data_IF_954742595256
#
_entry.id   IF_954742595256
#
_cell.length_a   1.000
_cell.length_b   1.000
_cell.length_c   1.000
_cell.angle_alpha   90.00
_cell.angle_beta   90.00
_cell.angle_gamma   90.00
#
_symmetry.space_group_name_H-M   'P 1'
#
loop_
_entity.id
_entity.type
_entity.pdbx_description
1 polymer ?
#
# COMPACT_ATOMS: atom_id res chain seq x y z
N UNK A 1 25.58 13.72 -8.33
CA UNK A 1 23.69 14.29 -8.59
C UNK A 1 23.03 12.52 -9.77
N UNK A 2 21.74 12.06 -9.03
CA UNK A 2 20.83 11.41 -9.92
C UNK A 2 20.38 12.58 -11.21
N UNK A 3 20.13 11.80 -12.41
CA UNK A 3 19.69 12.73 -13.04
C UNK A 3 18.34 12.45 -13.23
N UNK A 4 17.57 13.14 -13.26
CA UNK A 4 15.97 12.90 -14.36
C UNK A 4 15.79 13.46 -15.47
N UNK A 5 15.36 12.63 -16.30
CA UNK A 5 14.99 12.86 -17.89
C UNK A 5 13.43 12.81 -17.94
N UNK A 6 12.63 14.06 -18.12
CA UNK A 6 11.13 13.97 -18.50
C UNK A 6 10.88 14.41 -19.92
N UNK A 7 9.74 13.17 -20.51
CA UNK A 7 9.80 14.17 -21.86
C UNK A 7 7.95 14.27 -21.87
N UNK A 8 8.05 15.69 -21.84
CA UNK A 8 6.34 16.33 -22.39
C UNK A 8 6.46 17.17 -23.42
N UNK A 9 4.32 17.09 -23.27
CA UNK A 9 3.81 18.08 -24.37
C UNK A 9 4.58 18.94 -24.27
N UNK A 10 4.40 19.67 -25.66
CA UNK A 10 5.30 21.12 -26.13
C UNK A 10 3.98 22.40 -24.98
N UNK A 11 2.95 21.91 -25.01
CA UNK A 11 1.54 22.60 -24.18
C UNK A 11 1.89 22.61 -23.04
N UNK A 12 1.99 21.37 -22.14
CA UNK A 12 2.49 21.28 -20.59
C UNK A 12 3.78 22.56 -20.81
N UNK A 13 5.32 22.28 -21.49
CA UNK A 13 6.02 23.04 -21.31
C UNK A 13 5.66 24.32 -21.56
N UNK A 14 5.09 24.89 -21.89
CA UNK A 14 4.57 26.28 -22.51
C UNK A 14 4.01 26.89 -20.76
N UNK A 15 2.81 25.93 -20.51
CA UNK A 15 2.32 26.44 -19.37
C UNK A 15 2.98 26.52 -18.06
N UNK A 16 4.03 25.59 -18.19
CA UNK A 16 5.16 25.19 -16.79
C UNK A 16 6.07 26.57 -16.95
N UNK A 17 6.52 27.37 -17.83
CA UNK A 17 7.17 28.06 -18.22
C UNK A 17 6.95 29.22 -17.97
N UNK A 18 5.44 29.70 -18.05
CA UNK A 18 4.72 30.32 -17.65
C UNK A 18 4.78 30.74 -16.36
N UNK A 19 4.55 29.35 -15.18
CA UNK A 19 4.29 29.34 -13.59
C UNK A 19 6.00 29.40 -12.91
N UNK A 20 6.58 28.86 -14.11
CA UNK A 20 8.44 29.44 -13.47
C UNK A 20 8.57 31.16 -13.68
N UNK A 21 8.25 31.16 -14.56
CA UNK A 21 9.30 33.10 -14.75
C UNK A 21 9.00 33.43 -13.53
N UNK A 22 8.25 33.65 -12.70
CA UNK A 22 7.77 34.28 -11.48
C UNK A 22 8.70 33.12 -10.16
N UNK A 23 9.22 32.19 -10.52
CA UNK A 23 9.63 31.13 -9.70
C UNK A 23 10.93 31.08 -9.50
N UNK A 24 11.37 31.76 -10.10
CA UNK A 24 13.07 31.87 -9.94
C UNK A 24 13.56 30.56 -11.31
N UNK A 25 12.70 30.02 -12.32
CA UNK A 25 13.21 29.23 -13.35
C UNK A 25 12.58 27.95 -13.37
N UNK A 26 12.53 27.26 -14.35
CA UNK A 26 12.34 25.79 -14.36
C UNK A 26 12.87 25.18 -13.35
N UNK A 27 14.31 24.56 -12.94
CA UNK A 27 14.83 24.33 -12.69
C UNK A 27 14.24 24.33 -10.86
N UNK A 28 14.22 25.68 -10.49
CA UNK A 28 13.35 25.86 -9.54
C UNK A 28 12.50 25.43 -8.79
N UNK A 29 11.75 25.76 -9.66
CA UNK A 29 9.91 25.43 -9.63
C UNK A 29 9.91 23.62 -9.48
N UNK A 30 10.81 22.79 -10.03
CA UNK A 30 10.68 21.56 -10.25
C UNK A 30 11.65 21.48 -9.23
N UNK A 31 12.62 21.53 -8.84
CA UNK A 31 13.15 20.82 -7.32
C UNK A 31 12.15 20.92 -6.43
N UNK A 32 11.71 22.58 -6.24
CA UNK A 32 10.72 22.71 -5.04
C UNK A 32 9.16 21.74 -4.86
N UNK A 33 9.30 21.48 -6.53
CA UNK A 33 7.60 20.42 -6.11
C UNK A 33 7.80 19.10 -6.24
N UNK A 34 9.50 19.03 -6.71
CA UNK A 34 9.95 17.60 -6.16
C UNK A 34 10.35 17.37 -4.39
N UNK A 35 10.62 18.49 -4.09
CA UNK A 35 11.18 18.29 -2.39
C UNK A 35 9.37 18.28 -1.98
N UNK A 36 8.97 18.78 -2.25
CA UNK A 36 7.13 18.89 -1.37
C UNK A 36 6.60 17.73 -1.94
N UNK A 37 6.67 17.06 -2.99
CA UNK A 37 6.19 15.47 -3.37
C UNK A 37 7.28 14.35 -2.95
N UNK A 38 8.07 14.53 -2.48
CA UNK A 38 9.01 14.17 -1.28
C UNK A 38 9.31 13.57 0.41
N UNK A 39 8.00 14.54 0.64
CA UNK A 39 7.82 14.28 2.12
C UNK A 39 7.72 13.35 2.53
N UNK A 40 6.67 12.54 1.95
CA UNK A 40 6.52 11.21 2.28
C UNK A 40 7.31 10.48 2.45
N UNK A 41 7.63 9.70 4.13
CA UNK A 41 8.64 8.44 4.34
C UNK A 41 8.85 7.41 3.18
N UNK A 42 9.96 7.49 2.41
CA UNK A 42 10.27 6.34 1.55
C UNK A 42 9.57 5.28 2.03
N UNK A 43 9.23 4.61 1.03
CA UNK A 43 8.50 3.25 2.02
C UNK A 43 10.21 2.05 1.93
N UNK A 44 9.72 1.41 3.26
CA UNK A 44 11.04 0.67 3.72
C UNK A 44 11.20 -0.02 2.01
N UNK A 45 12.75 -0.68 1.66
CA UNK A 45 13.03 -1.00 0.74
C UNK A 45 12.25 -2.18 0.61
N UNK A 46 10.97 -2.53 0.01
CA UNK A 46 11.00 -3.82 -0.21
C UNK A 46 12.33 -4.56 -0.29
N UNK A 47 12.44 -5.36 0.65
CA UNK A 47 14.19 -6.28 0.00
C UNK A 47 13.15 -7.20 -1.71
N UNK A 48 14.43 -6.35 -2.56
CA UNK A 48 13.99 -7.09 -4.20
C UNK A 48 14.61 -8.48 -3.60
N UNK A 49 13.79 -9.48 -4.54
CA UNK A 49 13.62 -10.93 -3.78
C UNK A 49 15.25 -10.69 -4.28
N UNK A 50 15.87 -11.63 -3.71
CA UNK A 50 16.82 -12.18 -4.04
C UNK A 50 16.34 -13.15 -4.25
N UNK A 51 17.18 -13.68 -5.65
CA UNK A 51 17.26 -15.13 -5.94
C UNK A 51 17.63 -16.20 -5.56
N UNK A 52 16.60 -16.31 -4.72
CA UNK A 52 16.86 -17.65 -3.39
C UNK A 52 17.02 -18.41 -4.00
N UNK A 53 17.77 -19.27 -3.72
CA UNK A 53 17.78 -20.80 -4.59
C UNK A 53 16.55 -21.46 -3.98
N UNK A 54 16.23 -21.81 -4.67
CA UNK A 54 15.12 -22.69 -3.76
C UNK A 54 15.22 -24.29 -3.41
N UNK A 55 15.05 -24.61 -2.73
CA UNK A 55 15.24 -26.02 -1.64
C UNK A 55 14.27 -27.09 -1.83
N UNK A 56 14.51 -28.39 -2.06
CA UNK A 56 13.52 -29.09 -2.60
C UNK A 56 12.99 -29.77 -1.43
N UNK A 57 11.57 -29.80 -0.19
CA UNK A 57 11.66 -30.89 0.36
C UNK A 57 10.36 -31.53 0.18
N UNK A 58 10.84 -32.90 0.51
CA UNK A 58 9.77 -34.26 0.26
C UNK A 58 9.55 -34.64 1.42
N UNK A 59 7.96 -34.78 1.27
CA UNK A 59 7.36 -34.88 2.82
C UNK A 59 6.78 -36.47 2.17
N UNK A 60 6.64 -37.21 3.60
CA UNK A 60 6.33 -38.81 3.78
C UNK A 60 4.61 -38.71 4.98
N UNK A 61 3.93 -38.11 4.38
CA UNK A 61 2.91 -38.09 5.75
C UNK A 61 1.64 -40.08 5.74
N UNK A 62 0.97 -40.57 6.67
CA UNK A 62 0.24 -41.18 6.59
C UNK A 62 -1.13 -40.50 6.06
N UNK A 63 -1.78 -41.62 6.01
CA UNK A 63 -2.87 -41.12 5.38
C UNK A 63 -4.26 -40.35 5.93
N UNK A 64 -4.24 -40.51 6.79
CA UNK A 64 -4.88 -39.13 8.02
C UNK A 64 -4.55 -38.37 7.95
N UNK A 65 -3.33 -38.36 8.45
CA UNK A 65 -2.36 -36.91 8.20
C UNK A 65 -2.49 -36.11 6.78
N UNK A 66 -2.70 -36.93 5.85
CA UNK A 66 -2.60 -35.79 4.59
C UNK A 66 -3.90 -36.39 4.57
N UNK A 67 -4.83 -36.47 4.17
CA UNK A 67 -6.41 -36.31 4.58
C UNK A 67 -7.02 -34.63 4.87
N UNK A 68 -6.21 -34.66 6.35
CA UNK A 68 -6.90 -33.70 6.91
C UNK A 68 -5.93 -32.25 6.45
N UNK A 69 -4.67 -32.80 5.66
CA UNK A 69 -3.84 -31.07 4.87
C UNK A 69 -4.59 -30.83 4.25
N UNK A 70 -5.21 -32.19 3.10
CA UNK A 70 -6.09 -31.66 1.90
C UNK A 70 -7.42 -30.80 2.31
N UNK A 71 -8.25 -31.10 3.55
CA UNK A 71 -9.22 -30.31 4.10
C UNK A 71 -8.77 -28.74 4.37
N UNK A 72 -7.65 -28.85 4.92
CA UNK A 72 -7.06 -27.50 5.21
C UNK A 72 -6.72 -26.93 4.51
N UNK A 73 -5.96 -27.10 2.97
CA UNK A 73 -5.56 -26.50 2.22
C UNK A 73 -6.84 -26.73 1.21
N UNK A 74 -8.29 -27.04 1.09
CA UNK A 74 -9.47 -26.93 0.15
C UNK A 74 -10.38 -25.55 1.16
N UNK A 75 -9.94 -25.79 2.02
CA UNK A 75 -10.65 -24.78 3.13
C UNK A 75 -10.52 -23.05 2.84
N UNK A 76 -8.50 -23.06 2.65
CA UNK A 76 -7.72 -21.52 1.88
C UNK A 76 -7.61 -21.80 0.46
N UNK A 77 -8.77 -22.22 0.02
CA UNK A 77 -8.30 -22.80 -1.57
C UNK A 77 -6.80 -22.59 -2.08
N UNK A 78 -6.31 -23.40 -1.06
CA UNK A 78 -4.85 -23.31 -1.52
C UNK A 78 -4.54 -24.96 -1.88
N UNK A 79 -3.45 -25.58 -2.75
CA UNK A 79 -3.22 -26.62 -2.65
C UNK A 79 -2.67 -26.83 -1.65
N UNK A 80 -2.05 -28.36 -1.47
CA UNK A 80 -1.45 -29.57 -0.34
C UNK A 80 -0.07 -28.64 -0.35
N UNK A 81 0.82 -28.58 -1.51
CA UNK A 81 1.99 -28.03 -1.46
C UNK A 81 1.85 -26.63 -1.22
N UNK A 82 1.18 -25.42 -1.11
CA UNK A 82 0.85 -23.83 -0.97
C UNK A 82 0.55 -24.04 0.56
N UNK A 83 -0.44 -24.68 1.20
CA UNK A 83 -0.76 -24.86 2.40
C UNK A 83 0.19 -25.11 3.22
N UNK A 84 1.29 -26.39 3.09
CA UNK A 84 2.36 -26.92 3.48
C UNK A 84 3.42 -25.85 3.45
N UNK A 85 3.73 -24.99 2.40
CA UNK A 85 4.69 -23.69 2.36
C UNK A 85 4.55 -22.51 3.01
N UNK A 86 2.78 -22.03 3.15
CA UNK A 86 1.92 -21.63 3.39
C UNK A 86 2.44 -21.35 5.38
N UNK A 87 2.19 -22.57 5.90
CA UNK A 87 2.12 -22.75 7.03
C UNK A 87 3.81 -22.94 8.20
N UNK A 88 4.50 -23.18 7.01
CA UNK A 88 6.14 -23.68 7.24
C UNK A 88 7.07 -22.11 7.41
N UNK A 89 6.30 -21.23 6.22
CA UNK A 89 7.05 -19.62 6.26
C UNK A 89 6.06 -19.14 7.26
N UNK A 90 5.11 -19.47 7.92
CA UNK A 90 4.44 -18.38 8.86
C UNK A 90 5.16 -19.18 10.20
N UNK A 91 5.53 -20.00 10.50
CA UNK A 91 6.27 -20.70 11.84
C UNK A 91 7.85 -20.10 11.67
N UNK A 92 8.20 -19.98 10.60
CA UNK A 92 9.98 -19.65 10.14
C UNK A 92 10.16 -18.22 10.66
N UNK A 93 8.88 -17.12 10.15
CA UNK A 93 8.49 -15.61 9.90
C UNK A 93 7.96 -14.84 11.03
N UNK A 94 7.00 -15.61 11.42
CA UNK A 94 5.80 -15.14 12.05
C UNK A 94 4.93 -14.00 11.29
N UNK A 95 4.99 -13.99 9.93
CA UNK A 95 4.87 -13.57 8.92
C UNK A 95 3.01 -13.55 8.48
N UNK A 96 2.09 -13.26 8.67
CA UNK A 96 0.84 -13.43 7.91
C UNK A 96 0.53 -14.32 6.61
N UNK A 97 -0.16 -14.93 6.32
CA UNK A 97 -0.17 -15.77 5.18
C UNK A 97 -1.43 -15.11 4.61
N UNK A 98 -1.48 -14.68 3.34
CA UNK A 98 -2.91 -14.26 2.93
C UNK A 98 -3.22 -15.45 1.81
N UNK A 99 -4.10 -15.87 1.67
CA UNK A 99 -4.61 -16.18 0.17
C UNK A 99 -4.73 -15.28 -0.74
N UNK A 100 -4.70 -15.46 -2.03
CA UNK A 100 -4.58 -14.80 -3.16
C UNK A 100 -5.92 -13.76 -3.23
N UNK A 101 -7.07 -14.26 -3.14
CA UNK A 101 -8.29 -12.84 -2.68
C UNK A 101 -7.77 -11.89 -1.47
N UNK A 102 -7.43 -12.47 -0.68
CA UNK A 102 -7.06 -11.52 0.57
C UNK A 102 -5.42 -10.27 0.05
N UNK A 103 -5.12 -11.12 -0.49
CA UNK A 103 -4.12 -10.30 -0.89
C UNK A 103 -4.61 -8.95 -1.78
N UNK A 104 -5.36 -9.80 -2.66
CA UNK A 104 -6.03 -8.67 -3.66
C UNK A 104 -6.59 -7.81 -3.17
N UNK A 105 -7.26 -7.79 -2.26
CA UNK A 105 -8.39 -6.90 -1.52
C UNK A 105 -6.82 -5.99 -0.60
N UNK A 106 -6.02 -6.50 -0.22
CA UNK A 106 -5.49 -5.63 0.82
C UNK A 106 -4.48 -5.02 -0.10
N UNK A 107 -4.68 -5.21 -1.55
CA UNK A 107 -3.75 -3.99 -2.90
C UNK A 107 -4.42 -2.89 -2.76
N UNK A 108 -5.71 -3.41 -2.88
CA UNK A 108 -6.47 -2.72 -3.57
C UNK A 108 -6.89 -1.15 -2.07
N UNK A 109 -7.24 -1.74 -0.86
CA UNK A 109 -7.38 -0.97 0.56
C UNK A 109 -6.07 -0.37 0.33
N UNK A 110 -4.79 -0.76 0.09
CA UNK A 110 -3.59 -0.14 0.16
C UNK A 110 -3.55 0.87 -0.81
N UNK A 111 -4.48 0.76 -2.41
CA UNK A 111 -4.50 1.97 -3.38
C UNK A 111 -5.11 3.39 -3.26
N UNK A 112 -5.97 2.42 -2.12
CA UNK A 112 -7.18 3.88 -1.90
C UNK A 112 -6.88 4.58 -0.96
N UNK A 113 -6.20 4.04 0.40
CA UNK A 113 -5.29 4.74 1.12
C UNK A 113 -4.78 5.68 0.50
N UNK A 114 -3.46 5.14 -0.24
CA UNK A 114 -2.60 6.40 -1.10
C UNK A 114 -3.72 7.12 -1.58
N UNK A 115 -4.87 7.05 -2.49
CA UNK A 115 -5.32 8.12 -3.59
C UNK A 115 -6.17 8.94 -2.33
N UNK A 116 -6.77 8.48 -0.79
CA UNK A 116 -7.13 9.50 -0.03
C UNK A 116 -5.81 10.35 0.51
N UNK A 117 -4.51 9.56 1.05
CA UNK A 117 -3.75 11.13 0.86
C UNK A 117 -3.31 11.60 0.58
N UNK A 118 -3.12 11.68 -1.06
CA UNK A 118 -2.62 12.11 -2.24
C UNK A 118 -3.83 13.56 -1.98
N UNK A 119 -5.32 13.17 -1.91
CA UNK A 119 -6.36 14.43 -1.89
C UNK A 119 -6.37 15.20 -0.58
N UNK A 120 -6.08 14.79 -0.06
CA UNK A 120 -6.09 15.43 1.84
C UNK A 120 -4.79 16.18 1.67
N UNK A 121 -3.79 15.82 0.93
CA UNK A 121 -2.21 16.85 0.61
C UNK A 121 -2.29 18.04 -0.71
N UNK A 122 -3.84 17.49 -1.07
CA UNK A 122 -4.06 18.45 -2.20
C UNK A 122 -4.57 19.60 -1.52
N UNK A 123 -5.94 19.50 -0.20
CA UNK A 123 -6.80 20.25 0.53
C UNK A 123 -5.57 21.18 1.28
N UNK A 124 -4.85 20.12 1.97
CA UNK A 124 -3.84 20.78 2.98
C UNK A 124 -3.09 22.14 1.93
N UNK A 125 -2.68 22.20 0.75
CA UNK A 125 -1.64 22.70 -0.04
C UNK A 125 -2.53 23.89 -0.85
N UNK A 126 -4.04 23.63 -1.00
CA UNK A 126 -4.90 24.83 -1.49
C UNK A 126 -5.12 25.65 -0.07
N UNK A 127 -5.61 25.56 0.97
CA UNK A 127 -5.41 25.76 1.86
C UNK A 127 -4.24 26.86 2.56
N UNK A 128 -2.96 25.81 2.51
CA UNK A 128 -2.05 26.42 2.99
C UNK A 128 -1.28 27.95 1.66
N UNK A 129 -2.25 27.81 0.57
CA UNK A 129 -1.53 28.72 -0.83
C UNK A 129 -3.01 29.82 -0.80
N UNK A 130 -4.09 29.63 -0.27
CA UNK A 130 -4.88 30.22 -0.45
C UNK A 130 -5.08 30.92 0.94
N UNK A 131 -4.49 31.89 1.21
CA UNK A 131 -4.68 33.32 1.99
C UNK A 131 -6.38 33.80 1.24
N UNK A 132 -8.10 33.12 1.77
CA UNK A 132 -9.20 33.87 1.88
C UNK A 132 -9.79 33.07 2.14
N UNK A 133 -10.99 34.19 3.36
CA UNK A 133 -12.38 33.66 3.39
C UNK A 133 -12.63 32.29 4.15
N UNK A 134 -13.41 32.24 5.08
CA UNK A 134 -13.81 31.23 6.06
C UNK A 134 -15.39 30.70 5.72
N UNK A 135 -15.80 31.02 4.91
CA UNK A 135 -17.41 30.16 4.86
C UNK A 135 -17.13 28.66 4.14
N UNK A 136 -15.96 28.91 2.74
CA UNK A 136 -15.56 27.94 1.83
C UNK A 136 -14.57 26.68 2.65
N UNK A 137 -13.82 26.74 3.69
CA UNK A 137 -12.89 26.12 4.83
C UNK A 137 -14.09 25.38 5.32
N UNK A 138 -15.22 25.24 5.32
CA UNK A 138 -16.08 24.88 6.69
C UNK A 138 -16.63 23.31 5.60
N UNK A 139 -16.81 23.57 4.23
CA UNK A 139 -17.45 22.63 3.37
C UNK A 139 -16.42 21.46 2.71
N UNK A 140 -15.14 22.03 2.94
CA UNK A 140 -13.54 21.19 2.30
C UNK A 140 -13.47 20.20 3.40
N UNK A 141 -13.66 20.84 4.68
CA UNK A 141 -13.17 20.24 6.09
C UNK A 141 -14.65 19.13 6.43
N UNK A 142 -15.50 19.34 6.40
CA UNK A 142 -16.57 18.55 6.39
C UNK A 142 -16.75 17.50 5.77
N UNK A 143 -15.72 17.24 4.21
CA UNK A 143 -15.78 16.04 3.14
C UNK A 143 -14.90 15.33 3.79
N UNK A 144 -13.51 16.11 4.35
CA UNK A 144 -11.94 15.66 4.84
C UNK A 144 -12.62 14.59 5.81
N UNK A 145 -13.31 15.12 6.99
CA UNK A 145 -13.90 14.37 8.12
C UNK A 145 -14.75 13.37 7.88
N UNK A 146 -15.42 13.51 6.88
CA UNK A 146 -16.27 12.28 6.00
C UNK A 146 -15.01 11.16 5.95
N UNK A 147 -14.14 11.71 5.20
CA UNK A 147 -13.80 10.44 4.46
C UNK A 147 -12.06 9.95 5.67
N UNK A 148 -12.17 10.75 6.37
CA UNK A 148 -11.28 10.10 7.56
C UNK A 148 -11.95 8.87 8.60
N UNK A 149 -13.56 9.22 8.98
CA UNK A 149 -13.95 8.18 9.48
C UNK A 149 -13.81 7.03 8.47
N UNK A 150 -14.58 7.25 7.30
CA UNK A 150 -14.39 6.02 6.27
C UNK A 150 -13.51 5.06 6.06
N UNK A 151 -12.31 5.91 6.24
CA UNK A 151 -10.92 5.30 6.01
C UNK A 151 -10.36 4.53 7.53
N UNK A 152 -11.25 5.07 8.42
CA UNK A 152 -10.81 4.47 9.98
C UNK A 152 -11.46 3.35 10.04
N UNK A 153 -12.72 2.82 9.92
CA UNK A 153 -13.86 2.09 9.33
C UNK A 153 -13.00 0.94 8.50
N UNK A 154 -12.71 1.24 7.31
CA UNK A 154 -11.68 0.24 6.64
C UNK A 154 -10.70 -0.14 7.19
N UNK A 155 -9.55 0.20 7.36
CA UNK A 155 -8.84 0.24 8.84
C UNK A 155 -9.41 -0.90 9.52
N UNK A 156 -9.71 -0.33 10.43
CA UNK A 156 -10.28 -1.12 11.76
C UNK A 156 -10.54 -2.76 11.52
N UNK A 157 -11.96 -2.46 10.10
CA UNK A 157 -12.34 -4.17 9.31
C UNK A 157 -10.83 -4.89 8.63
N UNK A 158 -9.99 -4.05 8.36
CA UNK A 158 -8.44 -4.60 7.88
C UNK A 158 -8.12 -5.22 9.23
N UNK A 159 -7.98 -4.19 10.43
CA UNK A 159 -7.45 -4.92 11.43
C UNK A 159 -7.91 -7.01 11.95
N UNK A 160 -9.58 -6.75 12.23
CA UNK A 160 -10.10 -7.92 12.00
C UNK A 160 -9.49 -8.94 11.01
N UNK A 161 -9.44 -8.82 9.72
CA UNK A 161 -9.20 -10.12 8.99
C UNK A 161 -7.78 -10.07 9.03
N UNK A 162 -7.18 -9.39 9.75
CA UNK A 162 -5.38 -9.59 9.79
C UNK A 162 -5.59 -10.08 11.62
N UNK A 163 -6.02 -10.12 12.51
CA UNK A 163 -6.49 -10.77 13.32
C UNK A 163 -7.27 -12.08 13.27
N UNK A 164 -8.20 -12.20 12.59
CA UNK A 164 -8.37 -13.64 12.44
C UNK A 164 -7.47 -14.59 11.67
N UNK A 165 -6.98 -14.00 10.45
CA UNK A 165 -5.84 -14.77 9.68
C UNK A 165 -4.80 -14.97 10.86
N UNK A 166 -4.29 -14.44 11.76
CA UNK A 166 -3.26 -14.76 12.45
C UNK A 166 -3.45 -15.64 13.45
N UNK A 167 -4.79 -15.39 13.94
CA UNK A 167 -5.45 -16.29 15.02
C UNK A 167 -5.52 -18.17 14.22
N UNK A 168 -6.42 -17.77 12.67
CA UNK A 168 -5.94 -19.10 12.26
C UNK A 168 -4.77 -19.43 11.88
N UNK A 169 -3.68 -19.31 11.27
CA UNK A 169 -2.20 -19.50 11.48
C UNK A 169 -1.37 -19.69 12.61
N UNK A 170 -2.38 -19.46 13.41
CA UNK A 170 -2.05 -19.85 15.40
C UNK A 170 -1.32 -21.25 15.71
N UNK A 171 -0.15 -21.56 16.44
CA UNK A 171 -0.21 -22.43 16.73
C UNK A 171 -1.06 -23.53 17.46
N UNK A 172 -1.75 -24.70 17.19
CA UNK A 172 -2.53 -25.41 18.57
C UNK A 172 -2.19 -25.09 19.95
N UNK A 173 -2.90 -24.71 20.85
CA UNK A 173 -2.56 -24.38 22.21
C UNK A 173 -2.49 -25.50 22.99
#
# INVERSE_FOLDING_TARGET
MDRITLRLSPDLIRRFDAAAAGQGGRSRLLRRLMEAAAQAPLPAPEQAPTTARSGKLTLRLGEADLRLLEVEAAAMGLSRTQWSAALIRRRLHDRPQFSRPEALALIEVRRELRRIGVNVNQIARALNTAVMDGPVLDLELGQLGAFQVEISAWVDALGEAFEGNLAYWAPAS
#
